data_IF_857748574840
#
_entry.id   IF_857748574840
#
_cell.length_a   1.000
_cell.length_b   1.000
_cell.length_c   1.000
_cell.angle_alpha   90.00
_cell.angle_beta   90.00
_cell.angle_gamma   90.00
#
_symmetry.space_group_name_H-M   'P 1'
#
loop_
_entity.id
_entity.type
_entity.pdbx_description
1 polymer ?
#
# COMPACT_ATOMS: atom_id res chain seq x y z
N UNK A 1 2.87 -18.28 9.99
CA UNK A 1 1.94 -17.13 10.50
C UNK A 1 2.02 -16.69 8.78
N UNK A 2 0.29 -15.58 9.33
CA UNK A 2 -0.33 -14.80 8.30
C UNK A 2 0.59 -13.83 7.73
N UNK A 3 0.90 -13.44 6.38
CA UNK A 3 1.77 -12.05 6.43
C UNK A 3 0.53 -11.68 5.55
N UNK A 4 0.37 -10.25 5.80
CA UNK A 4 -0.20 -9.54 4.68
C UNK A 4 0.78 -8.44 4.23
N UNK A 5 1.12 -8.25 2.88
CA UNK A 5 1.33 -7.10 2.51
C UNK A 5 0.56 -6.22 1.82
N UNK A 6 1.26 -4.55 2.10
CA UNK A 6 0.06 -3.69 1.33
C UNK A 6 0.95 -2.77 0.83
N UNK A 7 0.91 -2.58 -0.66
CA UNK A 7 1.86 -1.58 -1.58
C UNK A 7 1.91 -0.55 -1.74
N UNK A 8 2.99 0.14 -2.43
CA UNK A 8 3.02 1.44 -1.91
C UNK A 8 2.37 2.08 -3.27
N UNK A 9 2.25 3.67 -3.31
CA UNK A 9 1.76 4.31 -4.53
C UNK A 9 1.99 3.61 -5.62
N UNK A 10 0.82 4.42 -6.66
CA UNK A 10 1.14 3.79 -8.12
C UNK A 10 1.44 2.11 -8.50
N UNK A 11 1.24 1.67 -7.35
CA UNK A 11 2.08 -0.53 -7.25
C UNK A 11 0.68 -1.26 -6.83
N UNK A 12 0.51 -2.41 -7.58
CA UNK A 12 -0.46 -3.25 -7.20
C UNK A 12 0.08 -4.52 -6.61
N UNK A 13 -0.13 -5.91 -5.97
CA UNK A 13 0.14 -6.30 -5.07
C UNK A 13 1.06 -7.23 -6.10
N UNK A 14 1.44 -7.28 -7.77
CA UNK A 14 2.75 -7.75 -7.78
C UNK A 14 4.07 -7.24 -7.26
N UNK A 15 4.16 -6.31 -7.27
CA UNK A 15 5.12 -5.32 -6.52
C UNK A 15 5.94 -6.08 -5.59
N UNK A 16 5.43 -7.58 -5.07
CA UNK A 16 5.87 -7.88 -4.09
C UNK A 16 6.28 -9.79 -4.31
N UNK A 17 6.47 -9.76 -5.53
CA UNK A 17 6.27 -10.69 -6.38
C UNK A 17 7.67 -11.56 -5.87
N UNK A 18 8.76 -10.96 -5.84
CA UNK A 18 9.90 -11.69 -5.21
C UNK A 18 10.07 -11.68 -4.27
N UNK A 19 9.15 -10.88 -3.29
CA UNK A 19 9.38 -11.18 -1.72
C UNK A 19 8.60 -12.53 -1.24
N UNK A 20 7.19 -13.24 -1.45
CA UNK A 20 6.42 -13.52 -1.24
C UNK A 20 6.63 -14.91 -1.43
N UNK A 21 7.70 -15.74 -2.58
CA UNK A 21 7.66 -16.61 -2.34
C UNK A 21 9.00 -17.06 -1.75
N UNK A 22 10.03 -16.46 -0.98
CA UNK A 22 10.69 -16.55 0.19
C UNK A 22 10.16 -16.28 1.06
N UNK A 23 8.89 -15.58 2.09
CA UNK A 23 8.79 -15.70 2.80
C UNK A 23 7.98 -17.17 3.17
N UNK A 24 7.45 -17.70 1.89
CA UNK A 24 6.01 -18.60 1.70
C UNK A 24 7.60 -19.93 1.82
N UNK A 25 8.83 -19.79 1.67
CA UNK A 25 9.97 -20.53 1.69
C UNK A 25 10.04 -21.03 3.54
N UNK A 26 9.84 -20.13 3.94
CA UNK A 26 10.22 -20.08 5.44
C UNK A 26 8.95 -20.62 6.19
N UNK A 27 8.03 -20.96 5.53
CA UNK A 27 6.49 -21.46 5.92
C UNK A 27 5.69 -20.48 6.65
N UNK A 28 5.41 -19.48 5.62
CA UNK A 28 4.50 -18.50 6.01
C UNK A 28 3.45 -18.31 4.96
N UNK A 29 1.71 -17.65 5.42
CA UNK A 29 0.80 -17.77 4.38
C UNK A 29 0.92 -16.13 4.24
N UNK A 30 1.52 -15.89 2.94
CA UNK A 30 1.22 -14.54 2.49
C UNK A 30 0.29 -14.47 1.39
N UNK A 31 -0.16 -13.18 1.75
CA UNK A 31 -1.17 -12.56 1.01
C UNK A 31 -0.55 -10.63 0.76
N UNK A 32 -0.27 -10.94 -0.92
CA UNK A 32 0.20 -9.45 -1.01
C UNK A 32 -1.64 -9.15 -1.62
N UNK A 33 -1.83 -7.50 -1.35
CA UNK A 33 -3.15 -7.40 -2.26
C UNK A 33 -3.16 -5.65 -2.85
N UNK A 34 -3.48 -6.17 -3.80
CA UNK A 34 -4.02 -5.05 -4.48
C UNK A 34 -5.29 -4.21 -4.48
N UNK A 35 -4.83 -2.94 -4.27
CA UNK A 35 -5.69 -1.94 -2.96
C UNK A 35 -6.81 -2.12 -4.30
N UNK A 36 -8.32 -1.61 -3.85
CA UNK A 36 -9.11 -0.43 -4.57
C UNK A 36 -8.54 0.33 -6.06
N UNK A 37 -9.18 0.45 -7.42
CA UNK A 37 -8.66 1.19 -7.93
C UNK A 37 -7.04 0.92 -8.62
N UNK A 38 -6.53 -0.09 -8.34
CA UNK A 38 -5.03 -0.47 -8.51
C UNK A 38 -5.11 -1.72 -9.50
N UNK A 39 -6.08 -2.08 -9.84
CA UNK A 39 -6.36 -3.41 -10.65
C UNK A 39 -6.68 -2.70 -12.18
N UNK A 40 -7.17 -1.70 -12.40
CA UNK A 40 -7.79 -0.88 -13.29
C UNK A 40 -8.77 -1.32 -13.95
N UNK A 41 -9.80 -1.44 -12.82
CA UNK A 41 -11.37 -1.81 -12.80
C UNK A 41 -12.23 -1.06 -12.28
N UNK A 42 -11.90 -0.38 -11.46
CA UNK A 42 -12.35 1.06 -10.67
C UNK A 42 -12.49 1.68 -11.29
N UNK A 43 -13.34 3.01 -11.40
CA UNK A 43 -12.88 4.46 -11.75
C UNK A 43 -12.61 4.85 -10.43
N UNK A 44 -11.17 5.81 -10.97
CA UNK A 44 -10.23 6.37 -9.96
C UNK A 44 -10.51 7.48 -8.57
N UNK A 45 -12.00 7.72 -9.81
CA UNK A 45 -12.30 9.57 -8.75
C UNK A 45 -13.36 8.84 -7.62
N UNK A 46 -14.03 7.49 -8.09
CA UNK A 46 -14.85 6.95 -7.19
C UNK A 46 -14.19 6.34 -6.00
N UNK A 47 -13.16 5.96 -5.45
CA UNK A 47 -12.38 5.45 -4.57
C UNK A 47 -11.62 5.91 -3.48
N UNK A 48 -12.06 5.62 -2.36
CA UNK A 48 -11.77 6.71 -1.36
C UNK A 48 -10.01 6.05 -0.12
N UNK A 49 -9.67 6.71 0.65
CA UNK A 49 -9.09 6.04 1.68
C UNK A 49 -9.32 5.01 2.49
N UNK A 50 -11.12 5.32 2.70
CA UNK A 50 -11.83 4.34 3.66
C UNK A 50 -11.67 2.20 2.75
N UNK A 51 -11.92 2.90 1.50
CA UNK A 51 -11.81 0.99 0.68
C UNK A 51 -10.73 0.72 0.61
N UNK A 52 -9.43 1.62 0.59
CA UNK A 52 -8.41 0.68 0.71
C UNK A 52 -8.21 0.41 2.23
N UNK A 53 -8.38 1.35 3.60
CA UNK A 53 -8.51 0.81 4.70
C UNK A 53 -9.35 -0.91 4.87
N UNK A 54 -10.55 -0.67 4.32
CA UNK A 54 -11.60 -1.81 3.93
C UNK A 54 -10.84 -2.72 3.73
N UNK A 55 -10.14 -2.98 2.12
CA UNK A 55 -9.54 -3.82 1.78
C UNK A 55 -8.31 -4.76 2.70
N UNK A 56 -7.45 -4.00 3.19
CA UNK A 56 -6.69 -4.03 4.38
C UNK A 56 -7.23 -4.97 5.45
N UNK A 57 -8.30 -4.12 5.92
CA UNK A 57 -8.60 -4.91 6.73
C UNK A 57 -9.74 -6.18 6.85
N UNK A 58 -10.67 -6.48 5.25
CA UNK A 58 -10.84 -7.48 4.89
C UNK A 58 -9.58 -8.83 4.89
N UNK A 59 -8.55 -7.78 4.19
CA UNK A 59 -7.73 -9.18 4.01
C UNK A 59 -6.79 -9.80 5.69
N UNK A 60 -7.36 -9.14 6.34
CA UNK A 60 -7.09 -9.59 8.39
C UNK A 60 -7.76 -10.34 8.36
N UNK A 61 -9.45 -10.07 8.31
CA UNK A 61 -10.33 -10.96 8.49
C UNK A 61 -10.46 -12.22 8.15
N UNK A 62 -9.86 -12.17 7.11
CA UNK A 62 -9.68 -13.93 6.35
C UNK A 62 -8.87 -14.74 7.05
N UNK A 63 -7.93 -14.19 7.63
CA UNK A 63 -6.73 -15.04 8.26
C UNK A 63 -7.45 -15.60 9.93
N UNK A 64 -6.81 -17.14 10.05
CA UNK A 64 -7.04 -17.59 10.95
C UNK A 64 -6.48 -17.14 12.50
N UNK A 65 -5.25 -16.45 12.63
CA UNK A 65 -4.63 -15.95 13.47
C UNK A 65 -3.83 -14.73 13.42
N UNK A 66 -3.31 -14.22 14.38
CA UNK A 66 -2.84 -12.58 14.29
C UNK A 66 -1.98 -12.41 13.10
N UNK A 67 -1.99 -11.26 12.40
CA UNK A 67 -0.77 -10.91 11.21
C UNK A 67 0.06 -10.64 11.71
N UNK A 68 1.25 -10.43 10.76
CA UNK A 68 2.34 -9.56 10.35
C UNK A 68 1.83 -8.75 9.50
N UNK A 69 1.20 -7.46 9.55
CA UNK A 69 1.01 -6.75 8.76
C UNK A 69 2.38 -5.70 7.97
N UNK A 70 2.64 -5.87 6.84
CA UNK A 70 3.71 -4.54 6.35
C UNK A 70 3.21 -3.83 5.43
N UNK A 71 3.38 -2.70 5.60
CA UNK A 71 2.49 -1.77 4.85
C UNK A 71 4.04 -0.70 3.97
N UNK A 72 3.72 -0.90 2.68
CA UNK A 72 5.32 -0.23 2.17
C UNK A 72 4.66 1.48 1.35
N UNK A 73 5.59 3.03 1.72
CA UNK A 73 5.64 3.79 1.24
C UNK A 73 3.97 4.75 1.57
N UNK A 74 3.42 4.71 1.09
CA UNK A 74 1.94 5.52 0.76
C UNK A 74 0.96 4.43 1.84
N UNK A 75 1.27 2.87 1.16
CA UNK A 75 0.92 1.64 2.08
C UNK A 75 0.99 1.46 3.31
N UNK A 76 2.35 2.53 4.14
CA UNK A 76 2.32 2.67 5.54
C UNK A 76 0.86 3.09 6.20
N UNK A 77 0.45 4.03 5.52
CA UNK A 77 -0.45 5.20 6.40
C UNK A 77 -1.56 4.42 6.43
N UNK A 78 -1.72 3.42 5.37
CA UNK A 78 -3.54 2.31 4.86
C UNK A 78 -2.98 1.40 5.68
N UNK A 79 -2.12 0.58 6.36
CA UNK A 79 -1.80 -0.32 6.79
C UNK A 79 -1.66 -0.05 8.72
N UNK A 80 -1.41 1.48 8.68
CA UNK A 80 -1.75 2.06 10.13
C UNK A 80 -2.78 1.89 10.74
N UNK A 81 -3.94 2.89 9.50
CA UNK A 81 -5.17 2.78 9.90
C UNK A 81 -6.19 1.53 10.10
N UNK A 82 -5.42 0.44 9.41
CA UNK A 82 -5.95 -0.73 9.01
C UNK A 82 -5.43 -1.79 10.71
N UNK A 83 -4.56 -1.41 11.20
CA UNK A 83 -4.12 -1.69 12.29
C UNK A 83 -4.55 -1.57 14.00
N UNK A 84 -4.87 0.19 13.57
CA UNK A 84 -5.84 0.46 14.67
C UNK A 84 -7.17 0.17 14.50
N UNK A 85 -7.70 -0.65 13.25
CA UNK A 85 -9.24 -1.36 13.24
C UNK A 85 -9.07 -2.53 13.27
N UNK A 86 -8.27 -3.06 13.61
CA UNK A 86 -8.31 -4.54 14.22
C UNK A 86 -7.03 -4.96 15.14
N UNK A 87 -6.46 -3.77 16.15
CA UNK A 87 -5.36 -4.09 17.57
C UNK A 87 -5.38 -5.64 17.68
N UNK A 88 -6.29 -6.30 17.76
CA UNK A 88 -6.48 -7.84 18.34
C UNK A 88 -5.78 -8.64 17.00
N UNK A 89 -5.94 -8.52 15.84
CA UNK A 89 -5.64 -9.11 14.91
C UNK A 89 -4.49 -8.98 14.02
N UNK A 90 -3.54 -7.54 14.67
CA UNK A 90 -2.26 -7.05 14.32
C UNK A 90 -1.47 -7.44 15.44
N UNK A 91 -0.81 -8.79 15.26
CA UNK A 91 0.52 -9.28 16.32
C UNK A 91 1.51 -8.06 15.81
N UNK A 92 1.85 -7.89 15.02
CA UNK A 92 3.15 -7.04 14.38
C UNK A 92 2.90 -5.99 13.16
N UNK A 93 3.25 -4.82 13.33
CA UNK A 93 3.28 -3.88 11.95
C UNK A 93 4.48 -3.64 11.60
N UNK A 94 4.90 -3.44 10.35
CA UNK A 94 6.22 -3.00 10.10
C UNK A 94 6.00 -2.03 8.70
N UNK A 95 6.46 -0.81 9.10
CA UNK A 95 6.28 0.27 7.69
C UNK A 95 7.56 0.43 7.55
N UNK A 96 7.57 -0.16 5.78
CA UNK A 96 8.97 0.26 4.74
C UNK A 96 8.73 1.58 4.09
N UNK A 97 9.64 2.36 4.22
CA UNK A 97 9.97 3.79 3.42
C UNK A 97 8.64 4.62 3.49
N UNK A 98 7.46 4.61 4.80
CA UNK A 98 6.75 5.07 5.08
C UNK A 98 6.52 5.34 6.49
N UNK A 99 5.53 6.04 6.95
CA UNK A 99 5.28 6.92 8.42
C UNK A 99 4.38 6.21 8.67
N UNK A 100 3.56 6.05 10.05
CA UNK A 100 2.15 6.25 10.52
C UNK A 100 1.78 7.65 9.95
N UNK A 101 0.30 7.42 9.75
CA UNK A 101 -0.31 9.05 9.13
C UNK A 101 -1.17 9.38 10.19
N UNK A 102 -0.84 10.22 11.12
CA UNK A 102 -2.06 11.38 11.79
C UNK A 102 -3.31 10.62 11.65
N UNK A 103 -4.50 11.08 12.77
CA UNK A 103 -5.51 11.15 12.46
C UNK A 103 -6.03 12.46 11.91
N UNK A 104 -6.82 12.43 10.88
CA UNK A 104 -6.98 14.18 10.32
C UNK A 104 -6.05 14.14 8.73
N UNK A 105 -5.07 13.85 8.84
CA UNK A 105 -4.16 13.97 8.02
C UNK A 105 -4.06 13.08 6.41
N UNK A 106 -3.51 13.90 5.82
CA UNK A 106 -3.87 12.78 4.14
C UNK A 106 -2.42 11.93 4.07
N UNK A 107 -2.64 10.56 2.98
CA UNK A 107 -1.44 10.12 3.36
C UNK A 107 -0.61 10.56 2.74
N UNK A 108 -0.35 11.40 1.63
CA UNK A 108 0.47 12.12 0.42
C UNK A 108 -0.47 13.41 0.65
N UNK A 109 0.60 14.90 0.61
CA UNK A 109 0.39 15.97 0.04
C UNK A 109 0.71 16.30 -1.11
N UNK A 110 0.37 16.99 -2.29
CA UNK A 110 0.64 18.19 -3.43
C UNK A 110 1.01 17.43 -4.54
N UNK A 111 0.69 16.40 -4.36
CA UNK A 111 0.79 15.60 -5.84
C UNK A 111 -0.15 16.14 -6.98
N UNK A 112 0.66 16.26 -8.28
CA UNK A 112 -0.61 16.60 -9.33
C UNK A 112 -1.72 15.50 -9.41
N UNK A 113 -2.81 15.78 -9.19
CA UNK A 113 -3.81 15.36 -10.13
C UNK A 113 -4.18 15.19 -11.49
N UNK A 114 -4.93 14.48 -11.98
CA UNK A 114 -5.29 14.60 -13.41
C UNK A 114 -6.75 14.32 -13.84
N UNK A 115 -7.64 14.22 -13.85
CA UNK A 115 -9.04 13.45 -14.16
C UNK A 115 -9.49 12.96 -12.83
N UNK A 116 -9.51 12.76 -11.36
CA UNK A 116 -9.43 12.25 -10.65
C UNK A 116 -8.23 11.20 -10.00
N UNK A 117 -7.30 11.49 -10.36
CA UNK A 117 -5.89 10.55 -10.72
C UNK A 117 -4.60 11.39 -10.02
N UNK A 118 -4.26 10.06 -9.51
CA UNK A 118 -2.48 10.94 -9.30
C UNK A 118 -1.65 10.49 -10.45
N UNK A 119 -1.06 10.90 -11.70
CA UNK A 119 -0.73 9.59 -12.51
C UNK A 119 1.37 9.07 -11.60
N UNK A 120 1.70 8.27 -12.16
CA UNK A 120 2.94 7.84 -11.63
C UNK A 120 3.63 8.79 -12.55
N UNK A 121 5.00 9.73 -11.61
CA UNK A 121 5.88 10.77 -12.19
C UNK A 121 6.95 10.44 -12.90
N UNK A 122 7.26 8.76 -12.79
CA UNK A 122 8.28 8.39 -13.28
C UNK A 122 9.11 8.27 -12.11
N UNK A 123 10.49 7.30 -12.26
CA UNK A 123 11.70 7.34 -11.61
C UNK A 123 12.40 7.71 -11.13
N UNK A 124 12.43 8.91 -12.50
CA UNK A 124 13.52 10.10 -11.74
C UNK A 124 13.11 11.29 -11.07
N UNK A 125 11.69 11.13 -10.74
CA UNK A 125 10.86 12.58 -9.69
C UNK A 125 11.45 11.65 -7.98
N UNK A 126 12.54 10.31 -7.92
CA UNK A 126 12.63 10.29 -7.00
C UNK A 126 14.48 10.63 -6.78
N UNK A 127 14.33 10.45 -5.17
CA UNK A 127 15.93 11.14 -5.05
C UNK A 127 16.61 9.54 -5.34
N UNK A 128 18.09 10.09 -5.91
CA UNK A 128 19.39 8.93 -6.41
C UNK A 128 19.00 7.90 -5.52
N UNK A 129 18.89 8.21 -4.13
CA UNK A 129 19.54 7.51 -3.51
C UNK A 129 18.19 5.86 -2.60
N UNK A 130 16.85 6.33 -3.54
CA UNK A 130 15.67 5.59 -3.28
C UNK A 130 15.77 4.75 -4.49
N UNK A 131 15.98 4.13 -5.77
CA UNK A 131 16.25 3.92 -6.54
C UNK A 131 17.85 3.39 -7.02
N UNK A 132 18.90 3.60 -6.42
CA UNK A 132 20.24 3.10 -6.26
C UNK A 132 20.54 1.83 -6.78
N UNK A 133 19.68 1.18 -6.03
CA UNK A 133 19.56 -0.20 -5.82
C UNK A 133 18.73 -1.19 -7.05
N UNK A 134 17.90 -0.49 -8.04
CA UNK A 134 17.31 -0.55 -9.00
C UNK A 134 18.03 -0.74 -10.22
N UNK A 135 18.26 -1.90 -10.95
CA UNK A 135 19.02 -2.14 -12.30
C UNK A 135 17.76 -2.17 -13.44
N UNK A 136 18.22 -2.02 -14.21
CA UNK A 136 17.51 -1.40 -15.52
C UNK A 136 16.84 -2.34 -15.77
N UNK A 137 17.03 -3.69 -15.02
CA UNK A 137 15.40 -4.65 -15.61
C UNK A 137 14.56 -4.31 -14.97
N UNK A 138 14.46 -3.74 -13.36
CA UNK A 138 13.68 -3.88 -12.43
C UNK A 138 12.93 -1.69 -12.64
N UNK A 139 14.20 -1.37 -13.02
CA UNK A 139 13.41 0.40 -14.02
C UNK A 139 12.40 0.22 -14.28
N UNK A 140 12.71 -0.36 -15.43
CA UNK A 140 11.64 -0.97 -16.97
C UNK A 140 10.45 -1.49 -16.19
N UNK A 141 10.43 -2.31 -15.72
CA UNK A 141 9.68 -3.39 -14.71
C UNK A 141 8.53 -2.33 -13.98
N UNK A 142 9.26 -1.60 -13.50
CA UNK A 142 8.46 -0.65 -12.33
C UNK A 142 7.90 0.31 -13.32
N UNK A 143 8.58 0.84 -14.05
CA UNK A 143 8.02 1.87 -15.09
C UNK A 143 6.73 1.03 -15.85
N UNK A 144 6.80 -0.18 -16.71
CA UNK A 144 5.50 -0.35 -17.41
C UNK A 144 4.42 -1.07 -16.23
N UNK A 145 4.38 -0.86 -15.48
CA UNK A 145 3.61 -1.61 -14.29
C UNK A 145 3.01 -0.54 -13.64
N UNK A 146 3.42 0.36 -13.21
CA UNK A 146 2.83 1.46 -12.21
C UNK A 146 1.63 2.02 -13.00
N UNK A 147 0.26 2.37 -12.29
CA UNK A 147 -0.73 2.69 -12.54
C UNK A 147 -1.00 4.39 -12.19
N UNK A 148 -2.06 4.85 -12.63
CA UNK A 148 -2.59 6.08 -11.98
C UNK A 148 -2.93 5.36 -10.48
N UNK A 149 -3.03 6.32 -9.55
CA UNK A 149 -3.53 6.06 -8.01
C UNK A 149 -4.66 6.79 -7.81
N UNK A 150 -5.69 6.33 -7.22
CA UNK A 150 -7.15 7.21 -7.03
C UNK A 150 -6.57 8.59 -6.04
N UNK A 151 -6.63 9.66 -6.30
CA UNK A 151 -6.64 10.83 -5.72
C UNK A 151 -6.69 11.21 -5.00
N UNK A 152 -8.52 10.72 -4.30
CA UNK A 152 -9.14 10.71 -3.14
C UNK A 152 -8.38 9.64 -2.41
N UNK A 153 -7.76 8.41 -2.19
CA UNK A 153 -7.29 7.43 -1.64
C UNK A 153 -5.90 7.95 -1.01
N UNK A 154 -5.38 8.94 -1.25
CA UNK A 154 -4.46 9.88 -1.05
C UNK A 154 -4.24 11.10 -0.28
N UNK A 155 -5.75 11.77 -0.53
CA UNK A 155 -5.49 13.26 0.10
C UNK A 155 -6.74 13.11 0.97
N UNK A 156 -7.69 12.25 1.13
CA UNK A 156 -8.91 12.32 1.97
C UNK A 156 -7.63 12.03 3.53
N UNK A 157 -9.00 12.59 4.76
CA UNK A 157 -8.04 12.72 5.79
C UNK A 157 -8.15 11.38 6.42
N UNK A 158 -6.73 10.73 6.91
CA UNK A 158 -6.68 9.57 7.57
C UNK A 158 -8.12 9.58 8.57
N UNK A 159 -8.46 8.53 9.02
CA UNK A 159 -9.78 8.55 10.39
C UNK A 159 -8.79 6.59 10.92
N UNK A 160 -8.73 7.48 12.05
CA UNK A 160 -8.51 6.50 13.23
C UNK A 160 -9.53 6.06 14.11
N UNK A 161 -9.65 5.05 14.90
CA UNK A 161 -10.79 5.05 15.83
C UNK A 161 -10.04 5.06 17.45
N UNK A 162 -8.61 5.27 17.83
CA UNK A 162 -8.24 5.39 19.55
C UNK A 162 -7.34 6.44 18.84
N UNK A 163 -7.23 7.72 19.35
CA UNK A 163 -6.22 8.64 19.64
C UNK A 163 -4.99 8.53 20.59
#
# INVERSE_FOLDING_TARGET
MDIVLVPGLWLDGTSWDAVTPRLEAEGHRVRSITLPGMDGTAPLGAVRLADHVDAVTTAIDWCADPVLLVGHSAGAGVAWAAADARPDWVARLILIGGFPTPDGEPLVEGLPVVDGAVPFPGLDAFDDREVADLDADARASIASRALPAPACAVEDPQRLQDE
#
